data_IF_697410567607
#
_entry.id   IF_697410567607
#
_cell.length_a   1.000
_cell.length_b   1.000
_cell.length_c   1.000
_cell.angle_alpha   90.00
_cell.angle_beta   90.00
_cell.angle_gamma   90.00
#
_symmetry.space_group_name_H-M   'P 1'
#
loop_
_entity.id
_entity.type
_entity.pdbx_description
1 polymer ?
#
# COMPACT_ATOMS: atom_id res chain seq x y z
N UNK A 1 11.38 -18.40 -14.41
CA UNK A 1 10.39 -17.11 -14.08
C UNK A 1 9.62 -16.76 -13.07
N UNK A 2 10.01 -17.81 -11.64
CA UNK A 2 9.22 -17.45 -10.44
C UNK A 2 10.02 -16.49 -10.06
N UNK A 3 11.65 -16.88 -9.61
CA UNK A 3 11.84 -15.62 -8.58
C UNK A 3 12.36 -13.94 -8.53
N UNK A 4 11.95 -13.56 -9.89
CA UNK A 4 12.46 -11.85 -10.72
C UNK A 4 10.55 -11.50 -9.22
N UNK A 5 9.36 -12.27 -9.27
CA UNK A 5 8.36 -11.78 -8.72
C UNK A 5 8.31 -12.43 -7.28
N UNK A 6 8.98 -13.23 -6.89
CA UNK A 6 9.47 -13.33 -5.54
C UNK A 6 10.08 -12.18 -4.87
N UNK A 7 11.13 -11.67 -5.48
CA UNK A 7 12.26 -10.87 -5.75
C UNK A 7 11.75 -9.50 -5.47
N UNK A 8 10.84 -8.90 -6.44
CA UNK A 8 10.22 -7.58 -6.62
C UNK A 8 9.27 -7.45 -5.33
N UNK A 9 8.52 -8.92 -5.21
CA UNK A 9 7.42 -8.88 -3.72
C UNK A 9 8.37 -8.60 -2.36
N UNK A 10 9.40 -9.37 -1.74
CA UNK A 10 10.13 -8.78 -0.99
C UNK A 10 10.80 -6.95 -0.97
N UNK A 11 11.02 -6.99 -2.11
CA UNK A 11 11.96 -5.25 -2.58
C UNK A 11 10.57 -4.35 -1.60
N UNK A 12 9.41 -4.68 -2.31
CA UNK A 12 7.54 -4.27 -2.37
C UNK A 12 7.63 -4.21 -0.66
N UNK A 13 8.05 -5.54 -0.14
CA UNK A 13 7.65 -5.46 1.24
C UNK A 13 8.53 -4.17 2.22
N UNK A 14 9.60 -4.64 1.39
CA UNK A 14 10.93 -3.74 2.43
C UNK A 14 10.50 -2.15 2.37
N UNK A 15 10.40 -1.89 0.77
CA UNK A 15 10.02 -0.59 0.71
C UNK A 15 8.78 0.00 2.03
N UNK A 16 7.65 -1.23 1.71
CA UNK A 16 6.64 -0.36 2.40
C UNK A 16 6.94 -0.12 4.15
N UNK A 17 7.73 -1.27 4.47
CA UNK A 17 8.34 -0.89 6.31
C UNK A 17 9.44 0.40 6.37
N UNK A 18 9.73 0.72 5.20
CA UNK A 18 10.76 2.16 5.50
C UNK A 18 9.63 2.69 5.37
N UNK A 19 8.65 2.68 4.83
CA UNK A 19 7.68 4.43 5.05
C UNK A 19 7.69 4.83 6.45
N UNK A 20 7.79 4.01 7.43
CA UNK A 20 7.62 4.11 8.57
C UNK A 20 8.67 5.68 9.42
N UNK A 21 9.86 5.43 8.42
CA UNK A 21 10.97 6.64 8.92
C UNK A 21 10.25 8.07 7.91
N UNK A 22 9.68 7.66 7.59
CA UNK A 22 8.71 9.12 6.87
C UNK A 22 7.67 9.68 8.01
N UNK A 23 7.34 9.39 9.21
CA UNK A 23 6.26 9.62 10.40
C UNK A 23 6.83 10.89 11.07
N UNK A 24 8.19 10.40 11.81
CA UNK A 24 9.23 11.42 12.84
C UNK A 24 9.20 13.01 11.38
N UNK A 25 9.58 13.10 10.32
CA UNK A 25 10.19 14.16 10.14
C UNK A 25 8.25 14.79 9.53
N UNK A 26 7.54 14.22 9.23
CA UNK A 26 6.51 14.39 8.51
C UNK A 26 5.55 15.61 10.05
N UNK A 27 5.69 14.28 11.15
CA UNK A 27 4.77 15.26 12.16
C UNK A 27 6.29 16.26 12.73
N UNK A 28 7.42 16.47 12.36
CA UNK A 28 8.18 17.62 13.17
C UNK A 28 8.13 19.02 12.27
N UNK A 29 7.55 18.26 10.93
CA UNK A 29 6.78 19.49 9.97
C UNK A 29 5.58 19.78 10.17
N UNK A 30 4.94 19.68 11.38
CA UNK A 30 3.96 20.13 11.93
C UNK A 30 2.28 19.32 11.02
N UNK A 31 2.59 18.13 10.27
CA UNK A 31 1.62 17.94 9.66
C UNK A 31 0.47 17.09 10.68
N UNK A 32 -0.78 17.17 10.27
CA UNK A 32 -1.74 16.50 10.98
C UNK A 32 -1.57 14.75 10.67
N UNK A 33 -2.07 14.14 11.83
CA UNK A 33 -2.18 13.15 11.30
C UNK A 33 -2.99 12.33 10.16
N UNK A 34 -3.89 13.23 9.65
CA UNK A 34 -4.59 12.88 8.31
C UNK A 34 -4.02 13.19 7.30
N UNK A 35 -2.93 14.15 7.42
CA UNK A 35 -2.33 14.55 6.07
C UNK A 35 -1.36 13.37 6.09
N UNK A 36 -0.56 12.57 7.11
CA UNK A 36 0.55 11.75 7.31
C UNK A 36 -0.41 10.49 6.82
N UNK A 37 -1.62 10.42 7.28
CA UNK A 37 -2.10 8.97 6.66
C UNK A 37 -2.30 8.78 5.31
N UNK A 38 -3.13 10.30 4.82
CA UNK A 38 -3.30 10.00 3.27
C UNK A 38 -1.76 10.05 2.48
N UNK A 39 -0.48 10.65 3.05
CA UNK A 39 0.40 10.67 2.37
C UNK A 39 1.18 9.05 2.13
N UNK A 40 1.35 8.60 3.37
CA UNK A 40 1.96 7.25 3.64
C UNK A 40 0.63 5.91 2.96
N UNK A 41 0.22 5.87 2.83
CA UNK A 41 -0.86 5.47 2.04
C UNK A 41 -1.14 5.68 0.73
N UNK A 42 -0.83 6.85 -0.76
CA UNK A 42 -0.44 6.94 -1.51
C UNK A 42 0.73 6.65 -1.49
N UNK A 43 1.90 6.77 -1.16
CA UNK A 43 3.30 6.44 -1.16
C UNK A 43 2.81 4.45 -1.23
N UNK A 44 2.20 4.40 -0.28
CA UNK A 44 2.00 2.73 -0.37
C UNK A 44 1.70 2.42 -1.39
N UNK A 45 0.87 2.89 -2.05
CA UNK A 45 0.26 2.51 -3.13
C UNK A 45 0.65 2.68 -4.78
N UNK A 46 1.67 3.62 -4.67
CA UNK A 46 2.77 4.33 -5.52
C UNK A 46 3.69 3.22 -5.50
N UNK A 47 4.25 2.16 -4.26
CA UNK A 47 5.55 0.89 -3.82
C UNK A 47 4.87 0.32 -4.90
N UNK A 48 3.21 -0.01 -4.58
CA UNK A 48 2.82 -1.23 -5.51
C UNK A 48 2.51 -1.07 -6.89
N UNK A 49 2.41 0.12 -7.46
CA UNK A 49 2.37 0.19 -9.12
C UNK A 49 3.90 -0.33 -9.49
N UNK A 50 4.96 0.44 -8.42
CA UNK A 50 6.17 -0.08 -9.40
C UNK A 50 6.43 -1.49 -9.11
N UNK A 51 5.86 -2.20 -8.34
CA UNK A 51 6.29 -3.83 -7.65
C UNK A 51 5.50 -4.39 -8.86
N UNK A 52 4.87 -3.89 -9.43
CA UNK A 52 3.80 -4.73 -10.61
C UNK A 52 4.49 -4.13 -11.76
N UNK A 53 4.94 -3.51 -12.81
CA UNK A 53 6.01 -2.96 -13.36
C UNK A 53 6.56 -4.26 -14.58
N UNK A 54 7.13 -4.88 -13.77
CA UNK A 54 7.57 -6.38 -14.29
C UNK A 54 6.30 -7.67 -14.28
N UNK A 55 5.25 -7.53 -14.03
CA UNK A 55 3.86 -8.12 -14.27
C UNK A 55 3.54 -8.50 -15.89
N UNK A 56 3.29 -9.48 -16.01
CA UNK A 56 2.80 -9.73 -17.33
C UNK A 56 0.99 -8.55 -17.32
N UNK A 57 1.38 -7.67 -18.14
CA UNK A 57 -0.13 -6.69 -18.28
C UNK A 57 -1.65 -7.61 -18.10
N UNK A 58 -1.81 -8.57 -18.39
CA UNK A 58 -3.28 -9.25 -18.27
C UNK A 58 -2.94 -9.39 -16.71
N UNK A 59 -2.58 -9.89 -15.48
CA UNK A 59 -2.09 -10.14 -14.65
C UNK A 59 -2.59 -8.65 -13.57
N UNK A 60 -1.78 -7.50 -14.15
CA UNK A 60 -2.12 -6.31 -14.16
C UNK A 60 -3.58 -5.95 -14.44
N UNK A 61 -3.99 -6.36 -15.07
CA UNK A 61 -5.24 -6.08 -15.60
C UNK A 61 -6.70 -6.65 -14.78
N UNK A 62 -6.05 -8.07 -14.57
CA UNK A 62 -7.41 -8.54 -13.78
C UNK A 62 -7.41 -8.05 -11.85
N UNK A 63 -5.87 -8.00 -11.45
CA UNK A 63 -5.83 -7.23 -10.03
C UNK A 63 -6.58 -5.77 -10.46
N UNK A 64 -6.42 -4.99 -11.30
CA UNK A 64 -7.19 -3.69 -11.54
C UNK A 64 -8.76 -3.82 -10.99
N UNK A 65 -9.38 -4.58 -12.10
CA UNK A 65 -10.46 -5.10 -12.28
C UNK A 65 -11.26 -5.78 -10.71
N UNK A 66 -10.27 -6.67 -10.27
CA UNK A 66 -10.32 -7.21 -8.60
C UNK A 66 -10.53 -5.63 -7.60
N UNK A 67 -9.42 -4.97 -7.69
CA UNK A 67 -9.47 -4.10 -6.68
C UNK A 67 -10.47 -2.64 -7.36
N UNK A 68 -10.91 -2.58 -8.27
CA UNK A 68 -11.88 -1.70 -8.24
C UNK A 68 -13.37 -1.88 -7.90
N UNK A 69 -13.49 -3.62 -8.18
CA UNK A 69 -15.11 -3.87 -7.71
C UNK A 69 -15.01 -4.22 -5.97
N UNK A 70 -13.69 -3.99 -5.34
CA UNK A 70 -13.36 -3.99 -3.96
C UNK A 70 -13.58 -2.93 -3.07
N UNK A 71 -12.54 -2.14 -3.83
CA UNK A 71 -12.33 -0.77 -3.45
C UNK A 71 -12.34 0.44 -3.56
N UNK A 72 -13.06 0.32 -5.08
CA UNK A 72 -13.74 1.50 -5.82
C UNK A 72 -12.04 2.41 -6.73
N UNK A 73 -10.85 1.53 -6.66
CA UNK A 73 -9.79 1.88 -6.81
C UNK A 73 -8.82 0.83 -7.73
N UNK A 74 -8.48 0.82 -8.57
CA UNK A 74 -7.54 -0.40 -9.59
C UNK A 74 -6.40 -0.68 -8.31
N UNK A 75 -5.98 0.42 -8.01
CA UNK A 75 -4.49 -0.14 -7.39
C UNK A 75 -4.68 -0.65 -5.86
N UNK A 76 -5.95 -0.10 -5.33
CA UNK A 76 -6.23 -0.97 -3.80
C UNK A 76 -6.68 0.43 -3.26
N UNK A 77 -6.88 -0.05 -1.69
CA UNK A 77 -7.60 0.70 -0.44
C UNK A 77 -6.73 2.15 -0.57
N UNK A 78 -7.57 3.58 -0.96
CA UNK A 78 -7.32 4.20 0.13
C UNK A 78 -7.54 4.97 0.91
N UNK A 79 -6.63 5.90 1.12
CA UNK A 79 -6.68 6.59 2.85
C UNK A 79 -8.57 6.80 3.00
N UNK A 80 -9.06 6.63 2.67
CA UNK A 80 -10.65 7.14 3.17
C UNK A 80 -11.36 6.02 3.35
N UNK A 81 -11.29 4.75 2.52
CA UNK A 81 -11.61 3.81 2.68
C UNK A 81 -10.71 2.70 3.76
N UNK A 82 -9.37 3.10 4.33
CA UNK A 82 -9.43 2.78 5.32
C UNK A 82 -9.73 3.55 7.01
N UNK A 83 -9.63 5.07 6.56
CA UNK A 83 -10.56 5.65 7.52
C UNK A 83 -11.86 5.58 8.02
N UNK A 84 -13.06 4.90 6.76
CA UNK A 84 -13.94 4.22 6.79
C UNK A 84 -14.19 3.05 7.81
N UNK A 85 -13.18 2.37 7.66
CA UNK A 85 -12.92 1.17 8.32
C UNK A 85 -12.44 0.97 9.70
N UNK A 86 -11.70 1.81 9.81
CA UNK A 86 -11.03 2.24 11.17
C UNK A 86 -11.45 2.99 12.21
N UNK A 87 -12.23 4.01 11.58
CA UNK A 87 -13.13 5.45 12.72
C UNK A 87 -11.41 6.24 13.11
N UNK A 88 -10.10 6.21 12.69
CA UNK A 88 -9.16 7.07 13.18
C UNK A 88 -7.90 7.31 12.23
N UNK A 89 -6.99 8.21 12.15
CA UNK A 89 -5.71 8.79 11.50
C UNK A 89 -4.86 8.12 12.17
N UNK A 90 -4.18 7.59 13.31
CA UNK A 90 -3.78 6.57 13.71
C UNK A 90 -3.54 4.89 13.42
N UNK A 91 -4.86 4.51 12.79
CA UNK A 91 -5.21 3.18 12.46
C UNK A 91 -4.69 3.24 11.15
N UNK A 92 -4.99 4.46 10.35
CA UNK A 92 -4.89 4.57 9.12
C UNK A 92 -3.44 4.40 8.75
N UNK A 93 -2.38 5.01 9.79
CA UNK A 93 -0.87 5.27 9.40
C UNK A 93 -0.53 3.87 9.63
N UNK A 94 -1.13 2.95 10.81
CA UNK A 94 -0.07 1.73 10.61
C UNK A 94 -1.11 0.68 9.77
N UNK A 95 -2.30 0.69 9.50
CA UNK A 95 -2.56 0.17 8.01
C UNK A 95 -1.35 0.52 6.91
N UNK A 96 -1.33 1.69 6.96
CA UNK A 96 -0.49 1.78 5.69
C UNK A 96 0.53 1.01 5.00
N UNK A 97 1.68 0.28 6.69
CA UNK A 97 2.80 -0.59 6.43
C UNK A 97 1.93 -2.21 6.84
N UNK A 98 0.84 -2.45 6.52
CA UNK A 98 0.44 -3.45 6.51
C UNK A 98 0.43 -4.42 4.64
N UNK A 99 1.16 -5.39 5.04
CA UNK A 99 1.31 -6.14 3.49
C UNK A 99 0.84 -7.44 3.58
N UNK A 100 -0.08 -7.56 2.75
CA UNK A 100 -0.68 -9.53 2.98
C UNK A 100 0.06 -10.69 3.01
N UNK A 101 0.32 -11.16 4.40
CA UNK A 101 0.72 -12.33 4.20
C UNK A 101 0.29 -13.27 3.48
N UNK A 102 1.62 -13.66 2.31
CA UNK A 102 0.98 -14.24 0.89
C UNK A 102 0.90 -16.03 2.11
N UNK A 103 1.58 -16.49 2.98
CA UNK A 103 1.87 -17.70 4.11
C UNK A 103 0.01 -18.11 4.21
N UNK A 104 -1.03 -16.98 4.49
CA UNK A 104 -2.58 -17.54 5.17
C UNK A 104 -3.23 -17.37 3.96
N UNK A 105 -2.99 -17.79 2.71
CA UNK A 105 -4.04 -17.79 1.18
C UNK A 105 -3.42 -18.79 0.22
N UNK A 106 -3.13 -19.80 0.61
CA UNK A 106 -3.54 -21.13 -0.34
C UNK A 106 -3.94 -22.03 0.64
#
# INVERSE_FOLDING_TARGET
>A
MSGDAEARRADYVAAVHALRDEIAPLHDAGWSEEAIARHLVARRNALKQDARAGDPEEIVALMAARNLRKYGDPVGPGADWFFAKYGNWAAVIQAAFRTADLSKGL
#
